data_IF_058615211393
#
_entry.id   IF_058615211393
#
_cell.length_a   1.000
_cell.length_b   1.000
_cell.length_c   1.000
_cell.angle_alpha   90.00
_cell.angle_beta   90.00
_cell.angle_gamma   90.00
#
_symmetry.space_group_name_H-M   'P 1'
#
loop_
_entity.id
_entity.type
_entity.pdbx_description
1 polymer ?
#
# COMPACT_ATOMS: atom_id res chain seq x y z
N UNK A 1 -9.66 -9.93 -29.59
CA UNK A 1 -9.41 -9.03 -30.31
C UNK A 1 -7.78 -9.29 -30.22
N UNK A 2 -7.11 -9.32 -31.07
CA UNK A 2 -5.65 -9.54 -31.37
C UNK A 2 -4.76 -8.33 -31.02
N UNK A 3 -5.46 -6.67 -31.08
CA UNK A 3 -4.18 -6.03 -30.37
C UNK A 3 -4.57 -5.65 -28.94
N UNK A 4 -5.57 -6.46 -28.33
CA UNK A 4 -5.58 -6.42 -26.61
C UNK A 4 -4.12 -7.19 -25.84
N UNK A 5 -4.45 -8.39 -27.09
CA UNK A 5 -2.80 -9.06 -26.61
C UNK A 5 -1.68 -8.26 -26.62
N UNK A 6 -1.35 -7.40 -28.09
CA UNK A 6 -0.43 -7.16 -28.08
C UNK A 6 0.22 -5.66 -26.91
N UNK A 7 -0.95 -5.57 -26.59
CA UNK A 7 -0.78 -4.15 -25.77
C UNK A 7 -0.14 -4.80 -24.15
N UNK A 8 -1.07 -5.70 -23.94
CA UNK A 8 -0.84 -6.29 -22.41
C UNK A 8 0.52 -6.82 -22.71
N UNK A 9 1.30 -7.88 -24.01
CA UNK A 9 2.44 -7.70 -23.71
C UNK A 9 3.41 -7.16 -23.69
N UNK A 10 3.27 -5.63 -24.26
CA UNK A 10 4.22 -4.55 -24.04
C UNK A 10 3.72 -4.18 -22.84
N UNK A 11 3.20 -4.26 -22.12
CA UNK A 11 2.68 -3.69 -20.69
C UNK A 11 3.80 -4.66 -20.00
N UNK A 12 3.95 -5.61 -19.78
CA UNK A 12 4.30 -7.02 -19.40
C UNK A 12 5.79 -7.44 -19.45
N UNK A 13 6.09 -6.83 -21.22
CA UNK A 13 8.11 -6.72 -21.07
C UNK A 13 8.16 -5.39 -20.16
N UNK A 14 7.58 -4.27 -20.31
CA UNK A 14 8.14 -3.29 -19.26
C UNK A 14 8.40 -3.48 -17.63
N UNK A 15 7.01 -4.24 -17.56
CA UNK A 15 6.68 -4.74 -16.14
C UNK A 15 8.22 -5.34 -15.32
N UNK A 16 8.38 -6.58 -16.50
CA UNK A 16 10.03 -7.56 -16.35
C UNK A 16 11.10 -6.16 -16.25
N UNK A 17 11.19 -5.44 -17.22
CA UNK A 17 12.50 -4.67 -17.23
C UNK A 17 12.80 -3.83 -15.99
N UNK A 18 11.30 -3.55 -15.39
CA UNK A 18 11.59 -2.76 -14.39
C UNK A 18 12.04 -3.90 -12.94
N UNK A 19 11.50 -4.73 -13.01
CA UNK A 19 12.20 -5.73 -11.98
C UNK A 19 12.95 -6.39 -12.25
N UNK A 20 13.80 -6.63 -13.14
CA UNK A 20 14.94 -7.18 -13.70
C UNK A 20 15.87 -5.85 -13.37
N UNK A 21 15.79 -4.58 -13.35
CA UNK A 21 16.42 -3.43 -12.98
C UNK A 21 17.40 -3.38 -11.08
N UNK A 22 16.04 -4.30 -10.75
CA UNK A 22 15.84 -4.32 -8.90
C UNK A 22 17.21 -5.33 -8.60
N UNK A 23 18.05 -4.80 -7.93
CA UNK A 23 18.50 -5.70 -7.00
C UNK A 23 17.84 -6.96 -6.31
N UNK A 24 18.38 -7.92 -5.53
CA UNK A 24 17.71 -8.58 -4.51
C UNK A 24 17.11 -8.32 -3.66
N UNK A 25 17.47 -7.49 -3.07
CA UNK A 25 17.28 -6.67 -1.58
C UNK A 25 16.52 -5.92 -2.00
N UNK A 26 16.59 -5.53 -3.08
CA UNK A 26 15.04 -4.41 -3.37
C UNK A 26 13.76 -5.26 -3.39
N UNK A 27 13.74 -6.06 -4.21
CA UNK A 27 12.88 -7.23 -4.70
C UNK A 27 12.33 -7.42 -3.35
N UNK A 28 13.05 -8.38 -2.39
CA UNK A 28 12.73 -8.94 -1.04
C UNK A 28 11.81 -7.90 -0.14
N UNK A 29 12.39 -6.77 -0.09
CA UNK A 29 11.69 -5.72 0.57
C UNK A 29 11.56 -4.05 -0.03
N UNK A 30 10.21 -3.98 -0.81
CA UNK A 30 9.91 -2.55 -1.19
C UNK A 30 9.98 -1.76 -0.76
N UNK A 31 9.93 -1.34 0.79
CA UNK A 31 10.37 -0.16 1.65
C UNK A 31 11.17 -0.10 1.42
N UNK A 32 12.70 -0.32 0.55
CA UNK A 32 14.22 0.27 1.15
C UNK A 32 14.43 0.75 -0.44
N UNK A 33 13.48 1.09 -1.36
CA UNK A 33 13.61 1.86 -2.38
C UNK A 33 12.63 3.69 -2.36
N UNK A 34 14.08 3.68 -2.02
CA UNK A 34 14.32 5.42 -1.77
C UNK A 34 14.19 6.14 -3.38
N UNK A 35 14.28 7.61 -3.41
CA UNK A 35 14.36 8.27 -4.74
C UNK A 35 15.46 7.84 -5.56
N UNK A 36 16.36 7.88 -4.80
CA UNK A 36 17.70 7.46 -5.36
C UNK A 36 18.29 6.11 -6.61
N UNK A 37 17.32 5.00 -5.46
CA UNK A 37 16.94 4.13 -6.50
C UNK A 37 15.86 3.56 -7.10
N UNK A 38 14.84 4.58 -6.99
CA UNK A 38 14.13 4.88 -8.57
C UNK A 38 14.61 5.43 -9.33
N UNK A 39 15.33 6.51 -9.50
CA UNK A 39 16.09 6.55 -10.58
C UNK A 39 16.98 5.80 -11.19
N UNK A 40 17.79 5.00 -10.63
CA UNK A 40 18.49 3.87 -10.78
C UNK A 40 17.91 3.05 -11.94
N UNK A 41 16.86 2.57 -11.22
CA UNK A 41 16.29 1.47 -11.50
C UNK A 41 15.10 1.99 -13.08
N UNK A 42 14.73 3.44 -12.38
CA UNK A 42 14.05 4.46 -13.99
C UNK A 42 14.99 3.74 -15.54
N UNK A 43 16.62 4.38 -14.96
CA UNK A 43 17.37 4.57 -15.90
C UNK A 43 17.99 3.26 -16.21
N UNK A 44 17.54 2.31 -15.47
CA UNK A 44 18.03 0.67 -15.88
C UNK A 44 17.46 0.23 -17.04
N UNK A 45 16.23 0.38 -16.50
CA UNK A 45 14.70 -0.58 -17.08
C UNK A 45 14.04 0.44 -18.70
N UNK A 46 14.65 1.85 -18.59
CA UNK A 46 14.29 2.58 -19.71
C UNK A 46 12.82 3.53 -19.71
N UNK A 47 12.45 3.01 -18.44
CA UNK A 47 10.84 3.34 -17.84
C UNK A 47 11.44 4.81 -16.95
N UNK A 48 10.15 5.00 -16.99
CA UNK A 48 9.72 6.58 -15.80
C UNK A 48 9.89 6.38 -14.49
N UNK A 49 10.42 7.07 -13.92
CA UNK A 49 9.94 7.16 -12.63
C UNK A 49 8.75 7.04 -11.93
N UNK A 50 7.66 7.84 -12.92
CA UNK A 50 6.18 7.17 -12.57
C UNK A 50 6.14 6.07 -12.33
N UNK A 51 6.31 5.66 -13.63
CA UNK A 51 5.77 3.94 -13.72
C UNK A 51 6.42 3.25 -12.85
N UNK A 52 7.57 3.54 -12.25
CA UNK A 52 8.49 2.67 -10.99
C UNK A 52 7.44 2.85 -9.81
N UNK A 53 6.72 3.90 -9.44
CA UNK A 53 5.88 4.05 -8.12
C UNK A 53 4.62 3.49 -8.25
N UNK A 54 3.81 3.73 -9.87
CA UNK A 54 3.00 3.18 -10.36
C UNK A 54 2.94 1.65 -9.82
N UNK A 55 3.82 0.66 -10.20
CA UNK A 55 4.22 -0.64 -10.02
C UNK A 55 4.69 -1.27 -8.30
N UNK A 56 5.50 -0.61 -8.09
CA UNK A 56 5.32 -0.20 -6.38
C UNK A 56 4.05 -0.09 -5.79
N UNK A 57 2.97 1.11 -5.95
CA UNK A 57 1.94 0.74 -5.27
C UNK A 57 1.02 -0.31 -5.55
N UNK A 58 0.85 -0.98 -6.60
CA UNK A 58 0.38 -1.94 -7.37
C UNK A 58 0.74 -3.21 -6.69
N UNK A 59 2.04 -3.84 -6.60
CA UNK A 59 2.51 -4.78 -5.46
C UNK A 59 1.86 -4.57 -4.13
N UNK A 60 1.77 -3.05 -3.51
CA UNK A 60 1.69 -3.03 -1.89
C UNK A 60 0.08 -3.13 -2.01
N UNK A 61 -0.88 -2.90 -2.40
CA UNK A 61 -2.38 -3.18 -2.60
C UNK A 61 -2.30 -4.44 -2.96
N UNK A 62 -1.74 -5.22 -3.60
CA UNK A 62 -1.90 -6.97 -3.88
C UNK A 62 -1.36 -7.38 -2.61
N UNK A 63 -0.08 -7.12 -2.09
CA UNK A 63 0.40 -7.64 -0.71
C UNK A 63 -0.75 -6.99 0.38
N UNK A 64 -1.40 -6.23 0.37
CA UNK A 64 -2.08 -6.08 1.55
C UNK A 64 -3.82 -6.54 1.65
N UNK A 65 -4.04 -6.62 0.37
CA UNK A 65 -4.74 -7.58 0.01
C UNK A 65 -4.60 -9.38 0.22
N UNK A 66 -3.36 -9.73 -0.03
CA UNK A 66 -2.85 -11.04 0.10
C UNK A 66 -2.77 -11.59 1.76
N UNK A 67 -2.27 -10.23 2.15
CA UNK A 67 -2.47 -10.05 4.11
C UNK A 67 -3.57 -10.62 4.75
N UNK A 68 -4.69 -9.40 3.93
CA UNK A 68 -6.14 -9.64 4.46
C UNK A 68 -5.96 -10.54 4.17
N UNK A 69 -6.18 -11.81 3.33
CA UNK A 69 -6.70 -12.60 3.16
C UNK A 69 -6.19 -13.96 3.66
N UNK A 70 -5.12 -13.93 3.56
CA UNK A 70 -4.38 -15.16 4.82
C UNK A 70 -4.70 -14.80 6.24
N UNK A 71 -5.46 -13.46 6.47
CA UNK A 71 -5.75 -13.08 8.06
C UNK A 71 -7.02 -13.49 8.06
N UNK A 72 -7.77 -13.65 6.50
CA UNK A 72 -9.62 -13.84 6.45
C UNK A 72 -9.59 -15.63 6.92
N UNK A 73 -8.46 -16.25 6.95
CA UNK A 73 -8.63 -17.71 7.30
C UNK A 73 -8.81 -17.63 8.95
N UNK A 74 -8.05 -17.11 9.55
CA UNK A 74 -8.75 -16.56 10.80
C UNK A 74 -10.26 -16.17 11.13
N UNK A 75 -10.64 -15.06 10.26
CA UNK A 75 -11.69 -14.30 10.81
C UNK A 75 -12.96 -15.71 9.92
N UNK A 76 -12.61 -16.95 9.22
CA UNK A 76 -13.39 -17.71 8.88
C UNK A 76 -13.45 -18.83 9.60
N UNK A 77 -12.28 -19.31 10.73
CA UNK A 77 -12.22 -19.88 12.20
C UNK A 77 -13.09 -19.42 12.92
N UNK A 78 -12.95 -17.74 12.76
CA UNK A 78 -13.49 -17.09 13.97
C UNK A 78 -15.22 -17.06 13.69
N UNK A 79 -15.59 -16.62 12.44
CA UNK A 79 -16.72 -16.54 12.16
C UNK A 79 -17.96 -18.37 12.15
N UNK A 80 -17.12 -19.00 11.51
CA UNK A 80 -17.31 -20.14 11.67
C UNK A 80 -17.64 -21.19 13.26
N UNK A 81 -16.95 -20.54 14.12
CA UNK A 81 -16.42 -20.77 15.88
C UNK A 81 -17.82 -19.95 16.17
N UNK A 82 -18.04 -18.38 16.12
CA UNK A 82 -19.07 -17.82 16.50
C UNK A 82 -20.43 -18.35 15.64
N UNK A 83 -20.38 -18.73 14.26
CA UNK A 83 -21.66 -19.25 13.66
C UNK A 83 -21.89 -20.75 14.33
N UNK A 84 -21.07 -21.84 14.90
CA UNK A 84 -21.23 -23.11 15.44
C UNK A 84 -21.39 -23.29 16.61
N UNK A 85 -21.26 -21.69 17.47
CA UNK A 85 -21.51 -21.37 19.11
C UNK A 85 -22.75 -21.14 19.11
N UNK A 86 -23.51 -20.31 18.17
CA UNK A 86 -24.92 -19.93 17.71
C UNK A 86 -25.98 -20.37 16.99
N UNK A 87 -25.27 -21.57 16.89
CA UNK A 87 -26.47 -23.20 16.63
C UNK A 87 -27.06 -23.76 17.45
N UNK A 88 -26.42 -23.60 18.62
CA UNK A 88 -27.07 -24.10 19.76
C UNK A 88 -28.08 -22.94 20.30
N UNK A 89 -28.10 -21.53 20.08
CA UNK A 89 -29.28 -20.52 20.75
C UNK A 89 -30.83 -19.97 19.65
N UNK A 90 -30.46 -20.36 18.16
CA UNK A 90 -31.36 -20.06 17.49
C UNK A 90 -32.52 -21.93 16.87
N UNK A 91 -32.35 -22.56 18.06
CA UNK A 91 -32.93 -23.72 17.80
C UNK A 91 -34.42 -23.39 19.12
N UNK A 92 -34.24 -22.01 20.10
CA UNK A 92 -35.30 -22.01 20.97
C UNK A 92 -36.24 -20.81 20.93
N UNK A 93 -36.94 -20.23 20.16
CA UNK A 93 -38.15 -19.45 20.71
C UNK A 93 -37.90 -17.78 20.20
N UNK A 94 -38.50 -17.60 19.31
CA UNK A 94 -39.43 -16.33 19.43
C UNK A 94 -38.21 -14.98 19.38
N UNK A 95 -38.71 -14.64 18.13
CA UNK A 95 -38.67 -13.00 18.18
C UNK A 95 -37.71 -11.84 18.12
N UNK A 96 -36.80 -11.71 16.94
CA UNK A 96 -35.48 -10.89 17.50
C UNK A 96 -34.83 -10.24 16.04
N UNK A 97 -34.91 -10.93 14.89
CA UNK A 97 -33.87 -11.02 13.60
C UNK A 97 -34.01 -9.39 13.33
N UNK A 98 -34.47 -8.71 12.99
CA UNK A 98 -34.68 -7.65 12.76
C UNK A 98 -34.02 -6.29 13.43
N UNK A 99 -33.65 -5.91 14.55
CA UNK A 99 -33.41 -4.55 15.31
C UNK A 99 -31.72 -4.76 15.37
N UNK A 100 -30.95 -5.61 15.42
CA UNK A 100 -29.95 -5.87 15.48
C UNK A 100 -28.76 -5.70 14.44
N UNK A 101 -29.28 -5.40 13.06
CA UNK A 101 -28.63 -4.92 11.52
C UNK A 101 -28.51 -3.92 11.34
N UNK A 102 -28.98 -2.44 12.51
CA UNK A 102 -28.73 -1.36 12.09
C UNK A 102 -27.76 -0.54 12.83
N UNK A 103 -26.83 -0.68 13.41
CA UNK A 103 -26.02 -0.17 14.83
C UNK A 103 -24.55 -0.29 14.37
N UNK A 104 -23.78 -0.72 13.99
CA UNK A 104 -22.30 -0.66 14.06
C UNK A 104 -21.34 -0.79 12.88
N UNK A 105 -21.81 0.39 12.17
CA UNK A 105 -20.97 1.22 11.14
C UNK A 105 -19.52 0.74 11.57
N UNK A 106 -18.79 0.69 10.80
CA UNK A 106 -17.13 0.43 10.36
C UNK A 106 -16.59 1.16 11.12
N UNK A 107 -15.76 0.57 12.00
CA UNK A 107 -14.44 1.00 12.24
C UNK A 107 -13.16 0.38 10.99
N UNK A 108 -13.47 0.91 10.05
CA UNK A 108 -12.44 0.84 9.33
C UNK A 108 -11.00 1.70 9.67
N UNK A 109 -10.43 1.31 10.34
CA UNK A 109 -8.80 1.85 10.86
C UNK A 109 -8.19 2.24 9.31
N UNK A 110 -8.47 3.35 8.64
CA UNK A 110 -7.37 4.06 7.61
C UNK A 110 -6.24 4.57 8.57
N UNK A 111 -5.33 3.10 8.54
CA UNK A 111 -3.97 3.36 8.88
C UNK A 111 -3.49 4.73 7.76
N UNK A 112 -3.00 5.82 8.58
CA UNK A 112 -2.46 7.09 8.12
C UNK A 112 -1.48 6.53 7.23
N UNK A 113 -1.50 6.46 5.67
CA UNK A 113 0.06 6.64 5.08
C UNK A 113 1.02 7.87 5.73
N UNK A 114 1.48 7.23 6.62
CA UNK A 114 2.91 8.20 6.54
C UNK A 114 3.68 8.80 5.77
N UNK A 115 2.76 10.52 5.37
CA UNK A 115 3.73 10.79 3.84
C UNK A 115 4.52 11.58 4.23
N UNK A 116 5.88 10.85 4.93
CA UNK A 116 7.42 11.16 4.85
C UNK A 116 7.97 11.48 3.31
N UNK A 117 7.17 12.35 2.57
CA UNK A 117 7.91 12.33 1.30
C UNK A 117 7.76 14.10 1.56
N UNK A 118 8.09 14.72 2.64
CA UNK A 118 8.42 16.46 2.91
C UNK A 118 9.69 16.29 4.09
N UNK A 119 10.97 15.33 3.71
CA UNK A 119 12.17 15.90 4.59
C UNK A 119 13.21 16.83 3.96
N UNK A 120 12.97 17.99 2.72
CA UNK A 120 13.69 18.77 2.35
C UNK A 120 13.77 19.92 1.93
N UNK A 121 12.48 20.22 2.33
CA UNK A 121 11.96 21.96 2.42
C UNK A 121 12.47 22.79 3.24
N UNK A 122 12.88 22.17 4.73
CA UNK A 122 12.78 22.34 5.99
C UNK A 122 13.96 22.97 6.56
N UNK A 123 15.07 22.45 5.94
CA UNK A 123 16.72 22.50 6.21
C UNK A 123 17.35 24.03 5.15
N UNK A 124 16.78 24.24 4.68
CA UNK A 124 16.49 25.36 3.45
C UNK A 124 15.77 26.41 3.85
N UNK A 125 14.97 27.13 4.89
CA UNK A 125 13.82 27.53 5.57
C UNK A 125 14.56 28.06 6.99
N UNK A 126 15.10 27.48 7.34
CA UNK A 126 15.78 27.16 8.67
C UNK A 126 17.36 27.79 8.16
N UNK A 127 18.04 27.45 7.19
CA UNK A 127 19.74 28.19 7.09
C UNK A 127 19.58 29.46 6.27
N UNK A 128 17.98 30.10 5.54
CA UNK A 128 18.26 31.56 5.46
C UNK A 128 18.00 31.91 6.16
N UNK A 129 16.96 31.54 7.46
CA UNK A 129 16.60 32.20 8.83
C UNK A 129 18.18 32.54 9.34
N UNK A 130 18.69 31.63 9.45
CA UNK A 130 20.09 32.20 10.32
C UNK A 130 21.28 33.05 9.57
N UNK A 131 20.86 33.48 8.03
CA UNK A 131 21.67 34.07 7.51
C UNK A 131 21.33 35.60 7.46
N UNK A 132 20.21 35.74 7.30
CA UNK A 132 19.27 36.92 7.73
C UNK A 132 19.71 37.74 9.36
N UNK A 133 19.05 36.84 10.04
CA UNK A 133 19.75 37.14 11.47
C UNK A 133 21.25 37.73 12.19
N UNK A 134 22.02 37.04 10.82
CA UNK A 134 23.89 37.21 11.15
C UNK A 134 24.25 39.03 10.41
N UNK A 135 23.17 39.67 9.44
CA UNK A 135 23.11 40.39 8.52
C UNK A 135 22.89 41.77 9.70
N UNK A 136 22.20 41.38 10.34
CA UNK A 136 21.16 42.21 10.86
C UNK A 136 21.85 42.73 12.29
N UNK A 137 23.02 41.83 12.97
CA UNK A 137 23.93 42.26 14.42
C UNK A 137 25.45 42.87 13.65
N UNK A 138 25.72 43.56 12.90
CA UNK A 138 26.70 44.11 12.12
C UNK A 138 26.25 45.41 11.82
#
# INVERSE_FOLDING_TARGET
SDEQSEEVEGQMKRTEAIIDSMTKGERRNHKIIDASRKTRIAKGSGSTIAEVNGLLRQYEQMKKMMQQMNRGGLFGKLAGKAMGGFGGIMGGGGGGLAGLLGGMGGNGEQEDFDNNYEGTKDSLSKRLKKKKRHKKKR
#
